data_IF_629907914337
#
_entry.id   IF_629907914337
#
_cell.length_a   1.000
_cell.length_b   1.000
_cell.length_c   1.000
_cell.angle_alpha   90.00
_cell.angle_beta   90.00
_cell.angle_gamma   90.00
#
_symmetry.space_group_name_H-M   'P 1'
#
loop_
_entity.id
_entity.type
_entity.pdbx_description
1 polymer ?
#
# COMPACT_ATOMS: atom_id res chain seq x y z
N UNK A 1 -6.25 1.73 11.09
CA UNK A 1 -5.48 2.47 9.60
C UNK A 1 -7.08 2.84 9.28
N UNK A 2 -6.95 3.99 8.15
CA UNK A 2 -8.26 4.31 7.11
C UNK A 2 -8.50 2.85 6.80
N UNK A 3 -8.13 2.41 6.23
CA UNK A 3 -8.26 0.83 5.66
C UNK A 3 -9.14 0.25 6.19
N UNK A 4 -9.00 0.00 7.89
CA UNK A 4 -10.29 -0.78 8.86
C UNK A 4 -11.66 -0.09 8.62
N UNK A 5 -11.58 1.32 8.63
CA UNK A 5 -12.72 2.38 8.42
C UNK A 5 -13.11 1.73 7.40
N UNK A 6 -12.80 2.18 6.42
CA UNK A 6 -13.36 1.82 5.25
C UNK A 6 -13.51 0.32 4.82
N UNK A 7 -13.08 -0.37 5.21
CA UNK A 7 -13.12 -2.07 5.27
C UNK A 7 -14.63 -2.14 5.74
N UNK A 8 -15.57 -1.40 6.69
CA UNK A 8 -16.57 -1.68 6.78
C UNK A 8 -18.34 -1.26 5.92
N UNK A 9 -17.43 -0.72 4.59
CA UNK A 9 -18.49 -0.41 3.49
C UNK A 9 -17.75 -1.16 2.58
N UNK A 10 -16.50 -1.53 2.32
CA UNK A 10 -15.53 -2.33 1.30
C UNK A 10 -15.52 -3.54 1.99
N UNK A 11 -15.78 -4.26 2.12
CA UNK A 11 -15.29 -5.62 2.60
C UNK A 11 -13.67 -6.38 2.16
N UNK A 12 -14.21 -6.03 1.08
CA UNK A 12 -12.40 -6.26 0.09
C UNK A 12 -11.38 -5.66 0.39
N UNK A 13 -11.26 -4.51 1.12
CA UNK A 13 -10.30 -4.14 1.84
C UNK A 13 -9.74 -4.71 2.57
N UNK A 14 -10.32 -5.17 3.70
CA UNK A 14 -9.59 -6.09 5.13
C UNK A 14 -8.69 -7.33 4.12
N UNK A 15 -8.62 -7.54 3.06
CA UNK A 15 -7.74 -8.20 2.49
C UNK A 15 -6.34 -7.69 2.74
N UNK A 16 -6.19 -5.95 2.67
CA UNK A 16 -4.96 -5.26 2.49
C UNK A 16 -4.14 -5.33 3.43
N UNK A 17 -4.70 -5.96 4.96
CA UNK A 17 -4.40 -5.73 6.11
C UNK A 17 -4.34 -6.97 6.58
N UNK A 18 -4.94 -7.60 6.41
CA UNK A 18 -5.17 -9.46 7.17
C UNK A 18 -3.90 -10.29 6.04
N UNK A 19 -3.83 -10.08 5.27
CA UNK A 19 -3.05 -10.94 4.23
C UNK A 19 -1.20 -10.02 4.21
N UNK A 20 -0.71 -11.22 4.65
CA UNK A 20 0.42 -10.67 5.36
C UNK A 20 1.45 -10.38 4.09
N UNK A 21 1.42 -10.67 2.70
CA UNK A 21 2.02 -10.66 1.59
C UNK A 21 1.59 -9.09 1.15
N UNK A 22 -0.14 -8.21 1.22
CA UNK A 22 0.05 -7.46 1.07
C UNK A 22 -0.01 -6.16 1.94
N UNK A 23 -0.43 -7.17 3.10
CA UNK A 23 0.48 -5.87 4.42
C UNK A 23 1.80 -5.41 4.33
N UNK A 24 2.69 -6.53 3.90
CA UNK A 24 4.03 -5.96 3.48
C UNK A 24 4.13 -4.63 2.24
N UNK A 25 3.48 -5.09 1.63
CA UNK A 25 3.25 -3.52 0.72
C UNK A 25 3.03 -2.41 1.47
N UNK A 26 2.09 -2.84 1.92
CA UNK A 26 1.02 -1.61 2.63
C UNK A 26 2.06 -0.92 3.45
N UNK A 27 2.49 -1.41 4.47
CA UNK A 27 3.69 -0.86 4.99
C UNK A 27 4.40 -0.31 4.52
N UNK A 28 5.33 -0.82 3.20
CA UNK A 28 6.02 -0.14 2.76
C UNK A 28 5.41 1.11 2.21
N UNK A 29 4.22 1.46 1.71
CA UNK A 29 4.32 2.35 0.83
C UNK A 29 3.77 3.44 1.86
N UNK A 30 3.56 3.24 3.52
CA UNK A 30 3.65 4.10 4.37
C UNK A 30 4.68 4.41 4.71
N UNK A 31 5.61 3.77 4.86
CA UNK A 31 7.43 4.11 5.19
C UNK A 31 7.69 4.73 4.17
N UNK A 32 7.10 4.62 2.29
CA UNK A 32 7.43 5.59 1.54
C UNK A 32 7.00 6.98 1.45
N UNK A 33 5.86 7.35 2.30
CA UNK A 33 5.33 8.62 2.50
C UNK A 33 6.48 9.41 3.57
N UNK A 34 6.80 8.75 4.23
CA UNK A 34 8.00 9.45 5.61
C UNK A 34 8.72 9.51 4.98
N UNK A 35 9.72 8.65 4.33
CA UNK A 35 10.71 8.80 4.07
C UNK A 35 11.28 9.39 2.96
N UNK A 36 10.18 9.78 2.03
CA UNK A 36 10.53 10.37 0.93
C UNK A 36 10.51 12.05 1.10
N UNK A 37 10.08 12.03 2.24
CA UNK A 37 10.29 14.01 2.87
C UNK A 37 10.87 14.00 3.71
N UNK A 38 11.15 13.24 5.01
CA UNK A 38 12.41 13.65 6.07
C UNK A 38 13.45 12.65 6.08
N UNK A 39 13.61 11.65 5.54
CA UNK A 39 15.16 11.32 5.48
C UNK A 39 16.56 10.75 3.90
N UNK A 40 17.33 10.84 4.22
CA UNK A 40 18.13 10.88 3.07
C UNK A 40 17.87 9.69 2.18
N UNK A 41 16.88 8.88 2.21
CA UNK A 41 16.92 7.82 1.48
C UNK A 41 16.95 7.76 0.21
N UNK A 42 17.61 6.94 -0.88
CA UNK A 42 16.94 6.40 -1.55
C UNK A 42 17.01 5.22 -2.04
N UNK A 43 15.45 5.59 -2.92
CA UNK A 43 14.95 3.91 -2.92
C UNK A 43 15.75 3.23 -4.57
N UNK A 44 16.09 2.04 -4.18
CA UNK A 44 16.36 1.90 -5.56
C UNK A 44 14.87 1.09 -6.40
N UNK A 45 15.69 1.04 -7.56
CA UNK A 45 14.55 1.30 -9.08
C UNK A 45 14.12 -0.32 -8.74
N UNK A 46 14.96 -1.47 -8.26
CA UNK A 46 13.53 -2.79 -8.12
C UNK A 46 12.43 -2.20 -7.02
N UNK A 47 12.93 -1.69 -6.11
CA UNK A 47 11.94 -1.43 -5.27
C UNK A 47 10.34 -0.64 -5.37
N UNK A 48 11.07 0.52 -6.21
CA UNK A 48 9.91 1.50 -6.30
C UNK A 48 9.31 0.67 -7.57
N UNK A 49 9.71 -0.76 -8.70
CA UNK A 49 9.15 -0.53 -9.67
C UNK A 49 8.15 -2.03 -9.14
N UNK A 50 8.90 -3.11 -8.29
CA UNK A 50 7.78 -3.97 -7.13
C UNK A 50 6.67 -3.55 -6.53
N UNK A 51 7.12 -2.29 -5.69
CA UNK A 51 5.80 -1.41 -5.33
C UNK A 51 4.92 -0.35 -6.29
N UNK A 52 5.09 -0.58 -7.57
CA UNK A 52 4.66 0.72 -8.48
C UNK A 52 3.07 -0.98 -8.86
N UNK A 53 3.95 -2.23 -8.78
CA UNK A 53 3.59 -2.84 -9.78
C UNK A 53 2.50 -3.32 -8.30
N UNK A 54 2.54 -3.76 -6.93
CA UNK A 54 0.76 -3.89 -6.07
C UNK A 54 0.35 -2.68 -6.30
N UNK A 55 0.99 -1.50 -7.00
CA UNK A 55 -0.20 -0.58 -6.49
C UNK A 55 -0.97 -0.79 -7.63
N UNK A 56 -0.73 -0.76 -9.03
CA UNK A 56 -1.46 -1.13 -9.96
C UNK A 56 -2.11 -1.86 -10.46
N UNK A 57 -1.79 -3.69 -9.98
CA UNK A 57 -2.27 -4.68 -9.86
C UNK A 57 -3.62 -4.96 -8.91
N UNK A 58 -3.12 -4.65 -7.62
CA UNK A 58 -3.61 -4.88 -6.29
C UNK A 58 -4.04 -3.63 -5.75
N UNK A 59 -3.59 -2.85 -5.39
CA UNK A 59 -4.15 -2.27 -4.48
C UNK A 59 -5.55 -0.63 -5.20
N UNK A 60 -4.95 -0.18 -6.13
CA UNK A 60 -5.83 0.09 -7.33
C UNK A 60 -7.48 0.09 -7.55
N UNK A 61 -7.33 -1.26 -8.24
CA UNK A 61 -8.63 -1.88 -8.19
C UNK A 61 -9.43 -2.35 -7.36
N UNK A 62 -8.82 -2.36 -6.20
CA UNK A 62 -9.74 -2.51 -4.87
C UNK A 62 -10.31 -1.49 -3.99
N UNK A 63 -9.35 0.07 -4.07
CA UNK A 63 -10.20 1.27 -4.00
C UNK A 63 -10.25 2.08 -4.76
N UNK A 64 -10.74 1.65 -6.06
CA UNK A 64 -10.79 2.41 -7.49
C UNK A 64 -12.41 2.68 -7.07
N UNK A 65 -13.11 4.12 -6.90
CA UNK A 65 -14.54 4.13 -6.62
C UNK A 65 -15.16 3.78 -5.05
N UNK A 66 -13.95 4.21 -4.46
CA UNK A 66 -14.35 4.77 -3.06
C UNK A 66 -14.77 5.83 -2.63
#
# INVERSE_FOLDING_TARGET
>A
TLIRILSQDKPELVSLIEDIDKLHYVARLEEAYIVARYLPYVFEEREVKDLYRFVLEVFKPLVEGI
#
